data_IF_042392944815
#
_entry.id   IF_042392944815
#
_cell.length_a   1.000
_cell.length_b   1.000
_cell.length_c   1.000
_cell.angle_alpha   90.00
_cell.angle_beta   90.00
_cell.angle_gamma   90.00
#
_symmetry.space_group_name_H-M   'P 1'
#
loop_
_entity.id
_entity.type
_entity.pdbx_description
1 polymer ?
#
# COMPACT_ATOMS: atom_id res chain seq x y z
N UNK A 1 0.22 -124.17 4.40
CA UNK A 1 -0.63 -123.18 5.07
C UNK A 1 -1.50 -122.51 4.01
N UNK A 2 -2.66 -123.40 4.06
CA UNK A 2 -4.11 -122.16 4.11
C UNK A 2 -3.85 -120.82 3.67
N UNK A 3 -5.18 -120.64 3.00
CA UNK A 3 -6.48 -121.02 3.20
C UNK A 3 -7.37 -120.06 2.16
N UNK A 4 -8.05 -120.51 1.67
CA UNK A 4 -9.32 -119.47 0.71
C UNK A 4 -8.89 -119.26 -0.69
N UNK A 5 -10.14 -119.68 -1.42
CA UNK A 5 -11.05 -119.62 -1.85
C UNK A 5 -12.03 -117.94 -2.10
N UNK A 6 -13.17 -117.48 -2.56
CA UNK A 6 -13.41 -118.31 -3.87
C UNK A 6 -14.45 -116.88 -4.56
N UNK A 7 -14.58 -117.29 -5.68
CA UNK A 7 -16.13 -116.02 -6.85
C UNK A 7 -15.92 -115.14 -6.52
N UNK A 8 -15.93 -114.31 -7.63
CA UNK A 8 -17.01 -113.16 -8.28
C UNK A 8 -17.64 -112.15 -7.70
N UNK A 9 -17.60 -110.70 -8.29
CA UNK A 9 -18.66 -110.18 -9.19
C UNK A 9 -18.09 -108.57 -9.84
N UNK A 10 -18.94 -108.91 -10.94
CA UNK A 10 -20.25 -107.72 -11.75
C UNK A 10 -19.30 -106.44 -11.77
N UNK A 11 -19.13 -105.69 -11.92
CA UNK A 11 -19.64 -104.62 -13.89
C UNK A 11 -20.44 -103.29 -12.85
N UNK A 12 -20.36 -102.20 -13.61
CA UNK A 12 -20.06 -101.64 -14.51
C UNK A 12 -19.27 -100.39 -13.99
N UNK A 13 -18.79 -99.04 -14.59
CA UNK A 13 -18.54 -98.16 -15.74
C UNK A 13 -17.58 -97.98 -16.09
N UNK A 14 -17.21 -96.88 -17.14
CA UNK A 14 -16.79 -95.41 -17.39
C UNK A 14 -15.15 -95.56 -17.68
N UNK A 15 -14.86 -95.49 -18.88
CA UNK A 15 -13.72 -95.24 -19.63
C UNK A 15 -12.35 -94.04 -19.71
N UNK A 16 -11.42 -93.70 -19.66
CA UNK A 16 -10.88 -92.94 -18.71
C UNK A 16 -10.43 -91.35 -19.58
N UNK A 17 -9.93 -90.80 -19.44
CA UNK A 17 -9.38 -89.40 -19.88
C UNK A 17 -8.07 -89.19 -19.40
N UNK A 18 -7.02 -89.15 -19.97
CA UNK A 18 -5.40 -88.79 -19.69
C UNK A 18 -5.45 -87.38 -19.44
N UNK A 19 -4.80 -87.16 -18.22
CA UNK A 19 -4.60 -86.23 -18.10
C UNK A 19 -3.24 -85.70 -18.42
N UNK A 20 -3.56 -84.45 -19.56
CA UNK A 20 -2.36 -83.87 -20.61
C UNK A 20 -1.58 -83.18 -19.90
N UNK A 21 -0.37 -82.98 -19.30
CA UNK A 21 -0.04 -82.26 -18.22
C UNK A 21 0.71 -81.01 -19.11
N UNK A 22 -0.09 -80.26 -19.45
CA UNK A 22 0.31 -78.99 -20.48
C UNK A 22 1.07 -77.84 -19.59
N UNK A 23 2.18 -78.10 -19.68
CA UNK A 23 3.35 -77.15 -19.16
C UNK A 23 2.51 -76.20 -18.93
N UNK A 24 2.65 -75.15 -17.93
CA UNK A 24 1.98 -73.91 -17.94
C UNK A 24 3.06 -73.04 -18.30
N UNK A 25 3.54 -72.33 -19.46
CA UNK A 25 4.11 -70.98 -19.47
C UNK A 25 3.77 -69.96 -18.25
N UNK A 26 4.21 -69.51 -17.56
CA UNK A 26 4.06 -68.27 -17.01
C UNK A 26 3.98 -67.06 -17.88
N UNK A 27 2.45 -66.87 -18.42
CA UNK A 27 2.38 -66.04 -19.22
C UNK A 27 1.98 -64.89 -17.92
N UNK A 28 3.15 -63.86 -17.74
CA UNK A 28 2.98 -62.61 -16.91
C UNK A 28 2.09 -61.55 -17.72
N UNK A 29 0.49 -61.90 -17.73
CA UNK A 29 -0.85 -61.20 -18.20
C UNK A 29 -0.22 -59.72 -17.25
N UNK A 30 0.79 -58.84 -18.27
CA UNK A 30 0.50 -57.14 -17.14
C UNK A 30 -1.24 -56.98 -16.74
N UNK A 31 -1.02 -56.26 -15.92
CA UNK A 31 -2.69 -55.47 -16.09
C UNK A 31 -2.53 -54.93 -16.81
N UNK A 32 -4.07 -54.82 -17.43
CA UNK A 32 -4.27 -53.99 -18.73
C UNK A 32 -4.47 -52.82 -18.34
N UNK A 33 -3.90 -52.69 -19.17
CA UNK A 33 -3.39 -51.01 -19.66
C UNK A 33 -4.40 -50.10 -19.68
N UNK A 34 -5.17 -49.93 -18.17
CA UNK A 34 -6.01 -48.76 -19.24
C UNK A 34 -5.53 -47.30 -19.38
N UNK A 35 -6.30 -47.28 -20.62
CA UNK A 35 -5.94 -46.21 -21.25
C UNK A 35 -6.11 -45.03 -20.45
N UNK A 36 -5.81 -44.49 -19.98
CA UNK A 36 -6.23 -43.17 -19.36
C UNK A 36 -7.01 -42.00 -20.09
N UNK A 37 -8.22 -42.14 -19.97
CA UNK A 37 -8.65 -41.49 -20.74
C UNK A 37 -8.50 -39.66 -20.82
N UNK A 38 -7.77 -39.46 -21.54
CA UNK A 38 -7.50 -38.14 -22.06
C UNK A 38 -8.93 -37.74 -22.57
N UNK A 39 -9.38 -37.20 -21.01
CA UNK A 39 -10.39 -36.42 -20.83
C UNK A 39 -10.41 -35.08 -21.87
N UNK A 40 -10.69 -35.26 -22.91
CA UNK A 40 -10.55 -33.83 -23.85
C UNK A 40 -11.06 -32.87 -23.60
N UNK A 41 -11.13 -31.72 -23.26
CA UNK A 41 -11.47 -30.89 -22.71
C UNK A 41 -12.47 -30.37 -23.69
N UNK A 42 -13.89 -29.62 -23.27
CA UNK A 42 -14.91 -28.94 -24.44
C UNK A 42 -14.14 -27.99 -24.94
N UNK A 43 -13.17 -27.48 -24.67
CA UNK A 43 -12.47 -26.49 -25.35
C UNK A 43 -11.39 -26.19 -24.68
N UNK A 44 -9.96 -26.12 -26.00
CA UNK A 44 -8.75 -25.97 -25.06
C UNK A 44 -7.89 -24.73 -25.63
N UNK A 45 -8.70 -23.34 -25.87
CA UNK A 45 -8.22 -22.25 -26.09
C UNK A 45 -7.42 -22.05 -25.23
N UNK A 46 -6.19 -21.00 -26.08
CA UNK A 46 -5.12 -20.51 -24.64
C UNK A 46 -6.14 -19.16 -24.00
N UNK A 47 -6.05 -18.49 -22.89
CA UNK A 47 -6.75 -17.51 -21.95
C UNK A 47 -5.91 -15.90 -22.58
N UNK A 48 -4.97 -16.34 -23.69
CA UNK A 48 -4.42 -15.07 -24.35
C UNK A 48 -3.09 -14.33 -23.43
N UNK A 49 -2.10 -15.41 -22.73
CA UNK A 49 -0.82 -14.71 -22.04
C UNK A 49 -0.06 -14.58 -22.88
N UNK A 50 -0.14 -15.65 -24.13
CA UNK A 50 1.25 -15.94 -25.15
C UNK A 50 0.83 -14.96 -25.63
N UNK A 51 -0.60 -14.81 -26.92
CA UNK A 51 -0.96 -13.84 -27.83
C UNK A 51 -1.38 -12.58 -27.40
N UNK A 52 -1.43 -12.20 -26.10
CA UNK A 52 -1.34 -10.70 -25.99
C UNK A 52 -2.38 -9.93 -25.62
N UNK A 53 -3.62 -11.32 -25.63
CA UNK A 53 -5.39 -10.91 -25.59
C UNK A 53 -5.87 -10.38 -24.32
N UNK A 54 -4.98 -11.31 -23.14
CA UNK A 54 -5.13 -10.83 -21.81
C UNK A 54 -4.77 -9.60 -20.89
N UNK A 55 -6.07 -9.24 -20.23
CA UNK A 55 -5.45 -8.05 -19.66
C UNK A 55 -4.46 -7.83 -18.42
N UNK A 56 -3.32 -6.93 -19.69
CA UNK A 56 -2.09 -6.96 -18.84
C UNK A 56 -1.85 -5.86 -17.55
N UNK A 57 -3.13 -5.29 -17.01
CA UNK A 57 -3.23 -4.82 -15.44
C UNK A 57 -4.08 -5.53 -14.65
N UNK A 58 -4.16 -7.02 -14.96
CA UNK A 58 -5.05 -8.26 -14.02
C UNK A 58 -3.97 -9.18 -13.73
N UNK A 59 -2.88 -8.96 -13.35
CA UNK A 59 -1.74 -10.25 -12.73
C UNK A 59 -2.06 -9.72 -11.01
N UNK A 60 -1.62 -10.59 -10.07
CA UNK A 60 -1.06 -10.43 -8.87
C UNK A 60 0.13 -11.49 -8.74
N UNK A 61 1.59 -11.33 -8.15
CA UNK A 61 2.41 -11.91 -7.95
C UNK A 61 3.11 -10.81 -7.25
N UNK A 62 4.65 -11.48 -6.18
CA UNK A 62 5.69 -10.77 -5.58
C UNK A 62 7.31 -11.47 -6.48
N UNK A 63 7.42 -10.91 -7.37
CA UNK A 63 8.57 -11.00 -8.15
C UNK A 63 9.81 -10.52 -7.58
N UNK A 64 10.93 -10.98 -8.58
CA UNK A 64 12.02 -10.28 -8.43
C UNK A 64 12.38 -10.17 -9.65
N UNK A 65 13.24 -9.02 -10.58
CA UNK A 65 14.26 -8.94 -11.64
C UNK A 65 15.25 -7.60 -11.16
N UNK A 66 16.20 -7.35 -12.24
CA UNK A 66 17.21 -6.28 -11.82
C UNK A 66 16.46 -4.55 -12.30
N UNK A 67 17.00 -3.69 -12.22
CA UNK A 67 17.06 -2.42 -12.99
C UNK A 67 16.01 -1.83 -14.02
N UNK A 68 15.67 -3.02 -14.79
CA UNK A 68 14.39 -2.97 -15.92
C UNK A 68 13.54 -4.41 -15.51
N UNK A 69 12.18 -3.59 -15.30
CA UNK A 69 11.29 -4.37 -14.71
C UNK A 69 10.57 -5.09 -15.83
N UNK A 70 10.52 -6.00 -16.34
CA UNK A 70 9.34 -6.89 -17.75
C UNK A 70 8.27 -6.21 -16.70
N UNK A 71 7.48 -6.34 -17.75
CA UNK A 71 5.70 -6.56 -17.35
C UNK A 71 5.48 -8.19 -17.12
N UNK A 72 4.82 -8.03 -16.16
CA UNK A 72 4.49 -9.66 -15.84
C UNK A 72 3.93 -10.19 -16.74
N UNK A 73 3.13 -9.85 -17.37
CA UNK A 73 2.62 -10.73 -18.60
C UNK A 73 3.93 -11.15 -19.40
N UNK A 74 5.19 -10.88 -19.31
CA UNK A 74 6.09 -11.07 -20.75
C UNK A 74 7.19 -11.81 -19.69
N UNK A 75 6.68 -12.01 -18.68
CA UNK A 75 7.54 -13.06 -18.05
C UNK A 75 6.62 -14.53 -17.75
N UNK A 76 5.17 -14.60 -18.20
CA UNK A 76 4.36 -15.76 -18.23
C UNK A 76 4.15 -16.01 -19.73
N UNK A 77 4.80 -15.68 -20.81
CA UNK A 77 4.36 -16.47 -22.29
C UNK A 77 5.62 -17.48 -22.05
N UNK A 78 4.29 -18.62 -22.84
CA UNK A 78 5.43 -19.71 -23.01
C UNK A 78 6.11 -19.63 -24.08
N UNK A 79 6.65 -18.37 -25.19
CA UNK A 79 8.25 -18.26 -25.17
C UNK A 79 8.66 -17.06 -25.44
N UNK A 80 8.63 -17.14 -24.27
CA UNK A 80 9.29 -15.89 -23.52
C UNK A 80 10.68 -16.24 -23.11
N UNK A 81 11.83 -16.11 -22.87
CA UNK A 81 13.95 -16.49 -22.71
C UNK A 81 13.72 -16.28 -21.73
N UNK A 82 13.06 -15.53 -20.84
CA UNK A 82 12.74 -15.20 -19.43
C UNK A 82 11.46 -16.26 -18.64
N UNK A 83 11.71 -16.56 -17.22
CA UNK A 83 10.21 -16.63 -16.63
C UNK A 83 9.98 -15.71 -15.47
N UNK A 84 9.02 -16.01 -14.86
CA UNK A 84 8.10 -15.60 -13.63
C UNK A 84 9.13 -16.60 -12.59
N UNK A 85 9.18 -15.50 -11.94
CA UNK A 85 10.41 -15.98 -10.47
C UNK A 85 10.07 -15.67 -9.26
N UNK A 86 9.50 -15.99 -7.82
CA UNK A 86 8.92 -15.24 -6.64
C UNK A 86 9.94 -14.55 -5.93
N UNK A 87 9.94 -13.44 -5.63
CA UNK A 87 10.79 -12.83 -4.12
C UNK A 87 11.95 -13.86 -3.24
N UNK A 88 11.44 -15.18 -3.39
CA UNK A 88 11.63 -15.94 -2.20
C UNK A 88 11.10 -17.50 -3.12
N UNK A 89 11.89 -17.88 -2.62
CA UNK A 89 11.59 -19.94 -2.88
C UNK A 89 10.33 -20.71 -1.73
N UNK A 90 9.78 -19.88 -1.94
CA UNK A 90 8.56 -20.24 -0.61
C UNK A 90 7.15 -21.14 -1.46
N UNK A 91 6.72 -22.35 -0.69
CA UNK A 91 5.52 -22.96 -0.64
C UNK A 91 4.21 -22.04 -0.78
N UNK A 92 4.52 -20.59 -0.16
CA UNK A 92 3.40 -19.37 -0.24
C UNK A 92 3.33 -18.75 -1.44
N UNK A 93 4.38 -18.89 -2.43
CA UNK A 93 3.89 -18.04 -3.84
C UNK A 93 3.18 -18.21 -4.72
N UNK A 94 2.70 -17.16 -4.96
CA UNK A 94 1.46 -17.78 -6.58
C UNK A 94 1.54 -16.93 -7.38
N UNK A 95 1.56 -17.28 -8.87
CA UNK A 95 0.56 -16.44 -10.06
C UNK A 95 -0.70 -16.44 -10.07
N UNK A 96 -1.38 -15.48 -9.37
CA UNK A 96 -2.96 -15.10 -9.75
C UNK A 96 -2.99 -14.23 -10.74
N UNK A 97 -4.12 -14.77 -11.88
CA UNK A 97 -5.09 -14.45 -12.86
C UNK A 97 -6.32 -14.10 -12.28
N UNK A 98 -6.67 -12.93 -12.96
CA UNK A 98 -8.06 -12.07 -12.98
C UNK A 98 -8.78 -12.37 -14.54
N UNK A 99 -9.74 -13.06 -14.89
CA UNK A 99 -10.40 -13.05 -15.79
C UNK A 99 -11.15 -11.80 -16.12
N UNK A 100 -11.70 -10.83 -15.32
CA UNK A 100 -12.50 -9.85 -15.41
C UNK A 100 -13.76 -10.21 -15.20
N UNK A 101 -14.57 -11.45 -16.00
CA UNK A 101 -15.34 -11.77 -15.67
C UNK A 101 -15.30 -13.48 -15.19
N UNK A 102 -16.65 -14.21 -15.23
CA UNK A 102 -16.68 -15.92 -15.56
C UNK A 102 -15.56 -16.30 -16.36
N UNK A 103 -15.15 -17.55 -16.34
CA UNK A 103 -14.48 -18.48 -17.56
C UNK A 103 -14.97 -19.40 -17.33
N UNK A 104 -14.98 -20.62 -18.20
CA UNK A 104 -14.57 -22.08 -18.05
C UNK A 104 -13.16 -22.61 -18.00
N UNK A 105 -13.00 -22.57 -17.68
CA UNK A 105 -11.07 -23.09 -17.10
C UNK A 105 -11.42 -24.28 -17.39
N UNK A 106 -10.78 -25.06 -18.58
CA UNK A 106 -10.20 -26.50 -18.77
C UNK A 106 -9.07 -27.26 -18.60
N UNK A 107 -7.95 -26.07 -18.41
CA UNK A 107 -6.40 -27.01 -18.10
C UNK A 107 -5.34 -25.70 -17.73
N UNK A 108 -4.19 -26.03 -17.86
CA UNK A 108 -3.35 -24.65 -17.91
C UNK A 108 -1.50 -25.56 -18.95
N UNK A 109 -1.34 -25.03 -19.39
CA UNK A 109 0.10 -25.22 -19.97
C UNK A 109 0.91 -24.65 -19.29
N UNK A 110 2.22 -25.08 -18.78
CA UNK A 110 3.87 -24.93 -17.71
C UNK A 110 5.06 -24.94 -18.51
N UNK A 111 5.64 -24.02 -18.75
CA UNK A 111 7.55 -24.28 -18.86
C UNK A 111 7.78 -23.97 -17.84
N UNK A 112 8.89 -24.20 -17.70
CA UNK A 112 10.32 -23.17 -16.58
C UNK A 112 10.75 -22.70 -17.52
N UNK A 113 11.85 -22.07 -16.55
CA UNK A 113 12.87 -20.65 -17.36
C UNK A 113 14.55 -21.01 -17.07
N UNK A 114 14.94 -20.31 -17.48
CA UNK A 114 16.46 -19.77 -17.82
C UNK A 114 16.89 -20.42 -16.17
N UNK A 115 16.33 -20.27 -14.75
CA UNK A 115 16.86 -20.30 -13.47
C UNK A 115 16.40 -21.38 -12.69
N UNK A 116 15.20 -22.52 -13.09
CA UNK A 116 14.60 -23.28 -13.03
C UNK A 116 13.43 -23.73 -13.06
N UNK A 117 12.57 -24.77 -12.78
CA UNK A 117 11.51 -25.00 -13.14
C UNK A 117 10.53 -25.63 -11.95
N UNK A 118 9.14 -25.87 -11.91
CA UNK A 118 8.69 -26.23 -10.93
C UNK A 118 7.54 -27.54 -11.33
N UNK A 119 8.59 -28.63 -10.89
CA UNK A 119 8.08 -30.04 -10.49
C UNK A 119 6.70 -30.86 -10.09
N UNK A 120 6.32 -30.04 -8.67
CA UNK A 120 5.00 -29.66 -8.69
C UNK A 120 4.48 -28.47 -8.52
N UNK A 121 2.58 -28.59 -8.49
CA UNK A 121 1.95 -27.22 -7.87
C UNK A 121 0.48 -28.01 -7.73
N UNK A 122 0.20 -26.77 -7.14
CA UNK A 122 -1.69 -27.23 -7.01
C UNK A 122 -2.51 -25.91 -7.28
N UNK A 123 -3.58 -26.22 -7.74
CA UNK A 123 -4.47 -24.99 -8.44
C UNK A 123 -5.74 -24.73 -7.56
N UNK A 124 -5.66 -23.58 -7.17
CA UNK A 124 -6.40 -22.92 -6.66
C UNK A 124 -7.29 -21.90 -6.90
N UNK A 125 -8.90 -22.34 -6.97
CA UNK A 125 -9.64 -21.29 -8.26
C UNK A 125 -11.01 -20.28 -7.21
N UNK A 126 -11.39 -19.30 -7.86
CA UNK A 126 -12.44 -18.40 -7.09
C UNK A 126 -13.43 -17.69 -8.19
N UNK A 127 -14.72 -17.72 -7.49
CA UNK A 127 -15.53 -16.77 -7.87
C UNK A 127 -15.32 -15.14 -7.70
N UNK A 128 -14.79 -14.91 -6.76
CA UNK A 128 -15.13 -13.83 -5.73
C UNK A 128 -13.34 -13.25 -5.43
N UNK A 129 -12.53 -14.00 -5.64
CA UNK A 129 -10.84 -13.61 -4.88
C UNK A 129 -10.80 -13.91 -3.99
N UNK A 130 -11.95 -14.08 -2.87
CA UNK A 130 -11.82 -14.30 -1.34
C UNK A 130 -11.88 -14.96 -0.92
N UNK A 131 -12.80 -16.41 -1.39
CA UNK A 131 -13.12 -17.67 -1.09
C UNK A 131 -12.29 -18.92 -1.89
N UNK A 132 -11.60 -19.33 -1.90
CA UNK A 132 -10.37 -20.10 -2.79
C UNK A 132 -10.81 -21.16 -2.39
N UNK A 133 -11.21 -22.31 -3.73
CA UNK A 133 -11.20 -23.58 -3.51
C UNK A 133 -9.86 -24.38 -4.29
N UNK A 134 -9.74 -25.75 -4.23
CA UNK A 134 -8.49 -26.15 -4.71
C UNK A 134 -9.17 -26.91 -5.48
N UNK A 135 -8.47 -27.14 -6.88
CA UNK A 135 -8.53 -28.30 -8.07
C UNK A 135 -8.81 -30.00 -7.20
N UNK A 136 -9.82 -30.30 -7.08
CA UNK A 136 -9.95 -31.88 -6.90
C UNK A 136 -9.51 -33.34 -7.72
N UNK A 137 -9.11 -34.14 -7.13
CA UNK A 137 -9.06 -35.68 -7.96
C UNK A 137 -9.73 -36.25 -8.19
N UNK A 138 -9.53 -37.80 -8.62
CA UNK A 138 -10.95 -38.85 -9.18
C UNK A 138 -11.53 -39.22 -7.90
N UNK A 139 -10.68 -38.84 -6.69
CA UNK A 139 -11.58 -39.40 -5.18
C UNK A 139 -12.10 -38.24 -4.25
N UNK A 140 -11.84 -37.26 -5.25
CA UNK A 140 -12.55 -35.90 -4.41
C UNK A 140 -11.72 -35.00 -3.44
N UNK A 141 -10.32 -35.70 -3.06
CA UNK A 141 -9.49 -35.10 -2.65
C UNK A 141 -8.35 -34.50 -3.28
N UNK A 142 -7.81 -33.50 -2.42
CA UNK A 142 -7.19 -31.67 -3.11
C UNK A 142 -5.77 -32.56 -4.09
N UNK A 143 -5.76 -31.88 -5.08
CA UNK A 143 -5.51 -32.77 -6.22
C UNK A 143 -3.57 -31.62 -6.25
N UNK A 144 -2.89 -31.98 -6.44
CA UNK A 144 -1.59 -31.64 -7.04
C UNK A 144 -1.51 -32.31 -7.90
N UNK A 145 -0.70 -31.67 -8.97
CA UNK A 145 -0.21 -31.43 -10.63
C UNK A 145 1.18 -31.55 -10.44
N UNK A 146 1.64 -32.68 -11.56
CA UNK A 146 2.63 -32.61 -11.94
C UNK A 146 3.23 -31.86 -12.60
N UNK A 147 4.35 -30.97 -12.29
CA UNK A 147 4.80 -30.15 -13.12
C UNK A 147 6.01 -30.32 -14.13
N UNK A 148 6.62 -29.45 -14.91
CA UNK A 148 7.70 -29.71 -15.69
C UNK A 148 8.88 -30.22 -15.01
N UNK A 149 9.56 -31.18 -16.43
CA UNK A 149 10.76 -31.80 -15.85
C UNK A 149 12.21 -31.23 -16.22
N UNK A 150 12.00 -30.38 -16.94
CA UNK A 150 13.20 -29.43 -17.65
C UNK A 150 13.10 -27.94 -17.25
N UNK A 151 13.45 -26.62 -18.27
CA UNK A 151 13.51 -25.60 -18.12
C UNK A 151 12.28 -25.38 -19.39
N UNK A 152 12.38 -25.60 -20.17
CA UNK A 152 11.58 -25.45 -22.09
C UNK A 152 10.66 -26.51 -22.52
N UNK A 153 10.52 -27.80 -22.30
CA UNK A 153 9.20 -28.60 -22.81
C UNK A 153 8.39 -28.22 -21.67
N UNK A 154 7.03 -27.97 -22.63
CA UNK A 154 5.42 -27.42 -22.10
C UNK A 154 5.11 -28.54 -21.86
N UNK A 155 4.37 -28.32 -20.19
CA UNK A 155 3.56 -29.60 -19.79
C UNK A 155 2.45 -28.90 -20.07
N UNK A 156 1.39 -29.92 -19.93
CA UNK A 156 -0.19 -29.14 -20.61
C UNK A 156 -0.81 -30.44 -19.22
N UNK A 157 -1.68 -29.77 -18.32
CA UNK A 157 -2.77 -30.47 -17.34
C UNK A 157 -4.40 -29.86 -17.76
N UNK A 158 -5.07 -30.38 -18.36
CA UNK A 158 -6.81 -30.81 -18.26
C UNK A 158 -7.06 -30.99 -17.43
N UNK A 159 -8.15 -30.29 -16.41
CA UNK A 159 -8.91 -30.43 -15.17
C UNK A 159 -9.84 -31.15 -15.79
N UNK A 160 -10.32 -32.72 -14.65
CA UNK A 160 -11.13 -33.29 -14.70
C UNK A 160 -12.42 -32.47 -15.13
N UNK A 161 -12.76 -31.70 -14.73
CA UNK A 161 -14.09 -31.07 -14.95
C UNK A 161 -14.13 -29.35 -15.31
N UNK A 162 -14.19 -28.60 -16.31
CA UNK A 162 -14.38 -27.48 -16.64
C UNK A 162 -14.69 -26.36 -15.29
N UNK A 163 -13.71 -25.51 -14.81
CA UNK A 163 -13.68 -24.66 -13.55
C UNK A 163 -14.75 -23.01 -13.93
N UNK A 164 -15.78 -23.27 -13.76
CA UNK A 164 -16.26 -21.86 -13.89
C UNK A 164 -15.95 -20.90 -13.05
N UNK A 165 -15.52 -20.39 -13.07
CA UNK A 165 -14.03 -19.31 -12.17
C UNK A 165 -13.71 -18.36 -12.83
N UNK A 166 -13.55 -16.69 -12.24
CA UNK A 166 -13.12 -15.55 -12.47
C UNK A 166 -11.53 -15.50 -11.96
N UNK A 167 -11.50 -16.05 -11.31
CA UNK A 167 -10.13 -15.98 -10.70
C UNK A 167 -9.30 -17.73 -10.35
N UNK A 168 -8.12 -17.71 -11.04
CA UNK A 168 -7.12 -18.50 -11.29
C UNK A 168 -5.26 -18.63 -10.24
N UNK A 169 -5.69 -19.45 -9.31
CA UNK A 169 -3.87 -19.54 -8.76
C UNK A 169 -3.34 -20.46 -8.85
N UNK A 170 -2.10 -20.33 -9.64
CA UNK A 170 -1.02 -21.53 -9.00
C UNK A 170 -0.13 -21.47 -8.56
N UNK A 171 0.07 -22.22 -7.28
CA UNK A 171 0.53 -22.47 -6.23
C UNK A 171 2.43 -23.37 -6.22
N UNK A 172 3.17 -22.87 -6.33
CA UNK A 172 4.09 -24.22 -6.30
C UNK A 172 4.46 -24.64 -5.21
N UNK A 173 4.93 -26.31 -5.42
CA UNK A 173 5.26 -27.09 -4.11
C UNK A 173 5.91 -27.92 -4.23
N UNK A 174 7.04 -28.09 -5.30
CA UNK A 174 8.14 -28.42 -5.54
C UNK A 174 9.05 -27.93 -6.62
N UNK A 175 10.22 -27.62 -6.67
CA UNK A 175 11.12 -27.04 -7.98
C UNK A 175 12.42 -27.57 -7.92
N UNK A 176 12.51 -27.47 -9.15
CA UNK A 176 14.42 -27.65 -9.13
C UNK A 176 15.04 -26.37 -9.64
N UNK A 177 16.41 -26.13 -8.86
CA UNK A 177 17.33 -24.90 -8.47
C UNK A 177 16.19 -23.80 -7.89
N UNK A 178 15.04 -23.15 -8.88
CA UNK A 178 14.45 -22.31 -8.42
C UNK A 178 12.68 -22.44 -8.71
N UNK A 179 11.92 -21.73 -8.11
CA UNK A 179 10.82 -21.50 -8.86
C UNK A 179 11.17 -20.53 -9.57
N UNK A 180 10.78 -21.13 -11.03
CA UNK A 180 10.76 -20.14 -12.34
C UNK A 180 9.61 -20.97 -13.39
N UNK A 181 8.64 -19.85 -13.40
CA UNK A 181 7.63 -20.37 -14.42
C UNK A 181 7.21 -19.76 -15.94
N UNK A 182 6.67 -20.24 -17.01
CA UNK A 182 6.37 -19.09 -17.76
C UNK A 182 4.68 -20.03 -18.57
N UNK A 183 3.38 -19.67 -18.19
CA UNK A 183 2.22 -20.34 -18.23
C UNK A 183 1.16 -19.96 -18.78
N UNK A 184 0.30 -20.53 -19.58
CA UNK A 184 -0.56 -19.95 -20.44
C UNK A 184 -1.72 -20.79 -19.59
N UNK A 185 -3.18 -20.45 -19.30
CA UNK A 185 -4.16 -21.18 -18.55
C UNK A 185 -5.17 -21.27 -19.56
N UNK A 186 -5.51 -22.73 -20.04
CA UNK A 186 -6.47 -22.54 -20.93
C UNK A 186 -8.11 -22.91 -20.86
N UNK A 187 -8.81 -22.54 -21.34
CA UNK A 187 -10.67 -22.90 -21.05
C UNK A 187 -11.31 -22.60 -22.47
N UNK A 188 -12.75 -22.27 -22.52
CA UNK A 188 -13.00 -21.40 -23.81
C UNK A 188 -13.13 -19.95 -23.70
N UNK A 189 -12.48 -19.55 -25.07
CA UNK A 189 -11.71 -18.53 -25.51
C UNK A 189 -13.14 -17.75 -25.34
N UNK A 190 -13.42 -16.53 -24.73
CA UNK A 190 -14.18 -15.70 -24.79
C UNK A 190 -13.69 -13.86 -24.74
N UNK A 191 -14.02 -13.02 -25.38
CA UNK A 191 -13.27 -11.82 -25.44
C UNK A 191 -13.42 -11.42 -24.31
N UNK A 192 -12.64 -10.80 -23.02
CA UNK A 192 -12.37 -10.09 -22.33
C UNK A 192 -13.25 -9.02 -22.11
N UNK A 193 -14.07 -9.00 -21.70
CA UNK A 193 -15.52 -7.39 -21.28
C UNK A 193 -14.40 -6.69 -21.71
N UNK A 194 -14.60 -5.51 -22.20
CA UNK A 194 -13.94 -3.96 -22.43
C UNK A 194 -14.49 -3.10 -21.27
N UNK A 195 -12.90 -3.35 -20.31
CA UNK A 195 -12.96 -2.34 -19.01
C UNK A 195 -12.45 -0.96 -20.31
N UNK A 196 -13.86 -0.48 -20.54
CA UNK A 196 -13.21 0.88 -20.61
C UNK A 196 -12.41 1.25 -19.22
N UNK A 197 -11.62 1.19 -19.45
CA UNK A 197 -10.85 2.35 -18.59
C UNK A 197 -11.07 3.61 -19.12
N UNK A 198 -12.14 4.11 -19.06
CA UNK A 198 -12.79 5.59 -18.69
C UNK A 198 -11.51 6.11 -18.71
N UNK A 199 -10.96 6.76 -19.50
CA UNK A 199 -9.81 8.24 -19.22
C UNK A 199 -10.77 9.07 -18.08
N UNK A 200 -11.06 8.47 -17.18
CA UNK A 200 -10.65 9.65 -15.46
C UNK A 200 -9.24 9.89 -16.39
N UNK A 201 -9.35 11.12 -16.41
CA UNK A 201 -8.01 11.74 -16.51
C UNK A 201 -7.22 11.83 -15.36
N UNK A 202 -6.17 10.92 -15.15
CA UNK A 202 -5.50 10.74 -14.12
C UNK A 202 -4.71 12.19 -14.00
N UNK A 203 -6.00 13.09 -13.46
CA UNK A 203 -4.96 14.38 -12.89
C UNK A 203 -3.43 14.22 -12.22
N UNK A 204 -2.34 14.66 -13.12
CA UNK A 204 -1.05 14.45 -12.49
C UNK A 204 -0.97 13.41 -11.32
N UNK A 205 -0.93 12.04 -10.78
CA UNK A 205 -1.52 11.48 -10.11
C UNK A 205 -1.49 12.09 -8.55
N UNK A 206 -2.61 13.23 -8.40
CA UNK A 206 -2.60 14.37 -7.19
C UNK A 206 -1.52 13.95 -6.28
N UNK A 207 -0.29 14.38 -6.43
CA UNK A 207 0.78 14.20 -5.68
C UNK A 207 0.69 13.15 -4.58
N UNK A 208 0.31 12.32 -4.15
CA UNK A 208 0.72 11.25 -3.39
C UNK A 208 -0.13 11.77 -2.16
N UNK A 209 -1.08 12.26 -1.14
CA UNK A 209 -2.01 13.55 -1.15
C UNK A 209 -0.64 13.11 0.50
N UNK A 210 0.60 14.27 0.61
CA UNK A 210 1.31 14.17 1.04
C UNK A 210 0.68 13.91 2.98
N UNK A 211 1.05 13.59 3.51
CA UNK A 211 0.56 13.29 4.69
C UNK A 211 1.29 14.09 5.78
N UNK A 212 0.80 15.05 5.27
CA UNK A 212 0.98 16.09 6.47
C UNK A 212 0.81 15.49 7.67
N UNK A 213 1.32 14.53 8.14
CA UNK A 213 1.21 14.00 9.81
C UNK A 213 0.54 15.29 10.33
N UNK A 214 -0.20 15.04 11.03
CA UNK A 214 -1.47 16.54 11.49
C UNK A 214 -0.72 16.60 12.68
N UNK A 215 0.13 17.25 13.25
CA UNK A 215 0.89 17.54 14.46
C UNK A 215 -0.53 18.26 15.57
N UNK A 216 -0.04 17.62 16.59
CA UNK A 216 -0.60 18.27 17.66
C UNK A 216 0.12 19.77 18.09
N UNK A 217 -0.63 20.76 18.00
CA UNK A 217 0.01 22.30 17.86
C UNK A 217 0.52 22.82 16.90
N UNK A 218 1.23 23.88 16.79
CA UNK A 218 1.79 24.76 16.06
C UNK A 218 3.05 24.47 15.32
N UNK A 219 3.19 22.76 15.38
CA UNK A 219 4.71 22.35 14.67
C UNK A 219 4.82 22.66 13.17
N UNK A 220 5.59 23.48 12.37
CA UNK A 220 5.85 23.31 11.07
C UNK A 220 7.37 21.86 11.04
N UNK A 221 6.62 20.99 9.76
CA UNK A 221 6.81 19.55 9.37
C UNK A 221 8.28 19.58 9.24
N UNK A 222 8.98 20.30 10.02
CA UNK A 222 10.49 20.27 9.59
C UNK A 222 11.84 19.23 10.84
N UNK A 223 11.35 18.18 11.32
CA UNK A 223 12.43 17.10 10.95
C UNK A 223 12.04 15.87 11.55
N UNK A 224 12.08 14.72 10.28
CA UNK A 224 12.39 13.72 10.10
C UNK A 224 11.10 12.73 11.33
N UNK A 225 10.09 12.76 11.89
CA UNK A 225 9.15 11.71 12.41
C UNK A 225 8.31 11.01 11.38
N UNK A 226 8.72 9.95 11.92
CA UNK A 226 8.24 8.42 10.91
C UNK A 226 6.83 8.89 11.38
N UNK A 227 5.60 8.69 10.52
CA UNK A 227 4.20 9.00 10.81
C UNK A 227 3.47 8.78 10.01
N UNK A 228 2.85 7.22 10.58
CA UNK A 228 1.40 7.07 10.25
C UNK A 228 0.09 6.80 10.40
N UNK A 229 0.19 8.60 10.77
CA UNK A 229 -1.21 8.47 11.84
C UNK A 229 -2.08 8.76 10.31
N UNK A 230 -2.82 7.99 9.74
CA UNK A 230 -4.41 7.62 8.95
C UNK A 230 -5.40 9.22 9.29
N UNK A 231 -5.97 9.94 8.69
CA UNK A 231 -6.36 10.63 8.75
C UNK A 231 -7.94 10.38 8.85
N UNK A 232 -8.40 10.87 9.77
CA UNK A 232 -8.85 11.92 10.62
C UNK A 232 -7.89 12.16 11.78
N UNK A 233 -6.83 11.31 12.05
CA UNK A 233 -6.22 11.02 13.34
C UNK A 233 -5.24 12.28 13.29
N UNK A 234 -4.91 12.76 14.84
CA UNK A 234 -3.31 13.67 14.26
C UNK A 234 -2.38 12.99 15.62
N UNK A 235 -0.81 13.52 15.19
CA UNK A 235 -0.40 12.63 16.18
C UNK A 235 0.09 13.69 17.31
N UNK A 236 0.60 13.10 18.28
CA UNK A 236 1.06 13.46 19.63
C UNK A 236 2.22 13.37 19.51
N UNK A 237 3.29 13.22 19.11
CA UNK A 237 4.61 12.97 19.63
C UNK A 237 4.60 10.94 19.92
N UNK A 238 3.47 10.52 20.41
CA UNK A 238 3.06 9.02 20.57
C UNK A 238 2.81 8.32 19.94
N UNK A 239 1.21 8.84 19.64
CA UNK A 239 0.22 8.18 19.06
C UNK A 239 -0.66 8.88 18.26
N UNK A 240 -1.36 8.27 17.22
CA UNK A 240 -2.41 9.03 17.02
C UNK A 240 -4.04 9.24 17.78
N UNK A 241 -4.32 10.51 17.44
CA UNK A 241 -5.16 10.90 18.72
C UNK A 241 -6.68 11.96 17.84
N UNK A 242 -7.26 11.92 17.99
CA UNK A 242 -8.57 13.27 17.39
C UNK A 242 -7.84 14.36 17.81
N UNK A 243 -8.27 15.11 16.73
CA UNK A 243 -7.98 16.86 17.21
C UNK A 243 -8.36 17.17 18.37
N UNK A 244 -9.22 17.04 18.87
CA UNK A 244 -9.97 17.16 20.30
C UNK A 244 -8.59 17.10 21.22
N UNK A 245 -8.69 16.17 21.69
CA UNK A 245 -7.36 15.20 22.24
C UNK A 245 -6.10 15.61 21.93
N UNK A 246 -5.55 16.85 20.74
CA UNK A 246 -4.11 17.35 20.68
C UNK A 246 -3.37 18.13 22.07
N UNK A 247 -2.64 17.88 22.82
CA UNK A 247 -1.72 18.55 23.80
C UNK A 247 -1.67 19.71 22.94
N UNK A 248 -1.19 20.67 23.69
CA UNK A 248 -0.26 22.17 23.31
C UNK A 248 0.97 21.70 23.76
N UNK A 249 2.20 22.61 22.76
CA UNK A 249 3.90 22.32 22.69
C UNK A 249 4.06 23.80 22.53
N UNK A 250 4.93 23.98 23.68
CA UNK A 250 5.72 25.16 23.40
C UNK A 250 7.25 24.55 23.44
N UNK A 251 8.43 24.92 22.76
CA UNK A 251 9.73 24.57 22.73
C UNK A 251 10.09 22.96 22.99
N UNK A 252 8.79 21.82 22.16
CA UNK A 252 8.89 20.82 23.00
C UNK A 252 8.76 20.40 23.79
N UNK A 253 7.86 21.03 24.68
CA UNK A 253 7.56 20.68 25.69
C UNK A 253 5.60 20.65 26.12
N UNK A 254 5.32 19.38 26.36
CA UNK A 254 3.78 18.96 25.98
C UNK A 254 3.10 19.03 26.86
N UNK A 255 1.95 20.24 27.20
CA UNK A 255 1.24 20.71 28.12
C UNK A 255 -0.47 19.86 27.75
N UNK A 256 -1.17 18.73 28.31
CA UNK A 256 -2.41 18.48 28.48
C UNK A 256 -3.32 19.65 29.08
N UNK A 257 -4.70 19.20 28.24
CA UNK A 257 -5.61 20.52 27.91
C UNK A 257 -6.20 20.70 29.37
N UNK A 258 -6.12 21.85 29.71
CA UNK A 258 -6.54 22.82 30.80
C UNK A 258 -5.37 22.72 31.74
N UNK A 259 -4.27 22.72 31.25
CA UNK A 259 -3.37 23.38 32.00
C UNK A 259 -2.62 24.95 31.65
N UNK A 260 -2.49 25.86 32.73
CA UNK A 260 -1.61 26.76 32.52
C UNK A 260 -0.34 26.61 32.06
N UNK A 261 0.42 27.21 32.07
CA UNK A 261 1.81 27.62 31.82
C UNK A 261 2.66 29.11 30.90
N UNK A 262 3.52 28.53 31.14
CA UNK A 262 4.64 29.95 30.79
C UNK A 262 5.33 29.46 29.16
N UNK A 263 4.83 30.50 28.14
CA UNK A 263 6.16 30.86 27.25
C UNK A 263 7.12 31.36 27.37
N UNK A 264 8.21 31.08 26.04
CA UNK A 264 9.55 31.58 25.87
C UNK A 264 9.57 33.47 25.83
N UNK A 265 8.17 33.81 25.87
CA UNK A 265 7.90 35.20 25.23
C UNK A 265 7.08 35.80 26.77
N UNK A 266 7.13 35.38 28.08
CA UNK A 266 6.98 35.57 28.76
C UNK A 266 5.22 36.12 28.99
N UNK A 267 4.36 35.16 28.60
CA UNK A 267 2.82 35.15 28.33
C UNK A 267 2.44 34.23 29.26
N UNK A 268 1.10 34.30 29.82
CA UNK A 268 0.62 33.50 30.55
C UNK A 268 -0.55 32.47 29.27
N UNK A 269 0.09 31.78 29.79
CA UNK A 269 -0.73 30.40 28.63
C UNK A 269 -1.88 29.41 29.21
N UNK A 270 -2.70 29.28 28.77
CA UNK A 270 -3.82 28.29 28.52
C UNK A 270 -3.83 27.26 27.29
N UNK A 271 -3.52 26.26 27.43
CA UNK A 271 -4.22 24.98 26.68
C UNK A 271 -5.49 24.73 26.79
N UNK A 272 -6.12 24.89 25.42
CA UNK A 272 -7.58 24.30 25.37
C UNK A 272 -7.31 23.35 24.58
N UNK A 273 -8.82 22.84 24.20
CA UNK A 273 -9.26 21.51 22.87
C UNK A 273 -8.92 21.75 21.84
N UNK A 274 -8.39 21.53 21.34
CA UNK A 274 -7.18 20.93 20.18
C UNK A 274 -6.18 21.45 19.51
N UNK A 275 -5.34 21.54 20.91
CA UNK A 275 -3.96 21.56 21.81
C UNK A 275 -3.69 23.39 21.00
N UNK A 276 -4.63 24.21 21.23
CA UNK A 276 -4.32 25.62 21.08
C UNK A 276 -3.98 26.07 22.56
N UNK A 277 -2.88 27.23 22.14
CA UNK A 277 -2.37 27.59 23.25
C UNK A 277 -3.45 29.17 23.47
N UNK A 278 -4.07 29.42 24.19
CA UNK A 278 -4.49 30.70 24.59
C UNK A 278 -3.51 31.74 25.28
N UNK A 279 -2.70 32.08 24.69
CA UNK A 279 -1.53 33.33 25.98
C UNK A 279 -2.07 34.42 25.57
N UNK A 280 -1.49 35.36 27.17
CA UNK A 280 -1.85 37.05 26.83
C UNK A 280 -0.39 36.98 27.56
N UNK A 281 0.12 38.78 27.51
CA UNK A 281 1.53 38.62 28.43
C UNK A 281 0.75 38.82 29.87
N UNK A 282 2.33 38.34 30.67
CA UNK A 282 2.43 38.17 31.77
C UNK A 282 2.18 40.00 32.90
N UNK A 283 1.17 39.38 33.77
CA UNK A 283 0.93 40.76 34.15
C UNK A 283 1.95 41.07 35.75
N UNK A 284 2.79 41.65 36.03
CA UNK A 284 3.79 42.60 36.57
C UNK A 284 2.86 43.15 37.98
N UNK A 285 2.88 42.94 39.29
CA UNK A 285 2.86 43.58 40.09
C UNK A 285 3.20 44.98 39.86
N UNK A 286 2.80 45.78 40.41
CA UNK A 286 3.23 47.20 40.68
C UNK A 286 4.32 47.46 41.50
N UNK A 287 5.32 48.66 41.25
CA UNK A 287 6.26 48.88 41.69
C UNK A 287 6.33 50.04 42.09
N UNK A 288 7.44 50.08 43.33
CA UNK A 288 7.55 51.25 44.27
C UNK A 288 7.83 52.65 43.11
N UNK A 289 7.78 53.92 43.90
CA UNK A 289 7.55 55.45 43.33
C UNK A 289 9.24 55.34 42.43
N UNK A 290 8.77 55.68 41.39
CA UNK A 290 10.04 55.92 40.35
C UNK A 290 10.30 55.01 39.74
N UNK A 291 10.02 53.26 39.63
CA UNK A 291 10.36 51.97 38.78
C UNK A 291 9.34 52.12 37.83
N UNK A 292 9.90 51.28 37.47
CA UNK A 292 8.92 50.33 36.02
C UNK A 292 9.37 49.10 36.47
N UNK A 293 8.27 47.86 36.15
CA UNK A 293 8.50 46.55 36.09
C UNK A 293 9.12 46.40 34.98
N UNK A 294 10.37 45.27 34.53
CA UNK A 294 10.97 44.80 33.81
C UNK A 294 10.75 43.56 33.89
N UNK A 295 10.40 42.74 32.59
CA UNK A 295 10.46 41.34 33.01
C UNK A 295 12.09 40.70 32.46
N UNK A 296 12.24 39.91 32.83
CA UNK A 296 13.73 39.06 32.69
C UNK A 296 13.67 37.84 31.82
N UNK A 297 14.73 37.71 31.40
CA UNK A 297 15.02 36.49 30.42
C UNK A 297 14.64 34.93 31.50
N UNK A 298 14.26 34.95 32.31
CA UNK A 298 13.53 33.71 33.34
C UNK A 298 12.21 34.48 33.95
N UNK A 299 11.54 35.16 32.64
CA UNK A 299 10.00 35.49 33.05
C UNK A 299 9.43 35.83 34.68
N UNK A 300 10.57 36.48 35.23
CA UNK A 300 10.02 37.25 36.82
C UNK A 300 9.90 38.65 36.69
N UNK A 301 8.81 39.26 37.21
CA UNK A 301 8.95 41.16 37.49
C UNK A 301 10.41 41.51 38.48
N UNK A 302 10.41 42.26 37.69
CA UNK A 302 11.87 42.83 38.53
C UNK A 302 11.66 44.22 37.93
N UNK A 303 11.53 45.29 39.31
CA UNK A 303 11.42 46.49 39.67
C UNK A 303 12.94 47.60 39.35
N UNK A 304 13.07 48.16 38.30
CA UNK A 304 14.42 48.94 37.72
C UNK A 304 13.56 50.30 37.81
N UNK A 305 14.96 51.36 37.81
CA UNK A 305 14.60 52.64 37.98
C UNK A 305 14.92 52.90 36.24
N UNK A 306 14.37 54.14 35.43
CA UNK A 306 14.89 54.02 33.72
C UNK A 306 16.56 54.22 33.90
N UNK A 307 17.02 53.92 32.55
CA UNK A 307 18.76 53.81 32.05
C UNK A 307 18.97 55.85 32.45
N UNK A 308 20.38 55.97 32.32
CA UNK A 308 20.72 57.12 32.57
C UNK A 308 20.31 58.05 31.15
N UNK A 309 20.17 59.45 31.66
CA UNK A 309 19.34 60.57 30.54
C UNK A 309 17.96 59.78 30.13
N UNK A 310 17.00 58.88 31.01
CA UNK A 310 15.87 58.86 30.55
C UNK A 310 15.11 59.15 31.86
N UNK A 311 13.72 59.23 32.05
CA UNK A 311 12.92 59.70 32.85
C UNK A 311 11.53 58.86 32.68
N UNK A 312 11.18 58.19 33.98
CA UNK A 312 9.53 57.17 33.60
C UNK A 312 8.41 58.03 33.54
N UNK A 313 7.50 58.08 32.65
CA UNK A 313 6.55 58.59 32.04
C UNK A 313 5.16 58.20 33.17
N UNK A 314 4.42 59.07 33.93
CA UNK A 314 3.39 58.37 34.31
C UNK A 314 2.52 58.05 34.10
N UNK A 315 1.90 58.15 32.25
CA UNK A 315 0.81 58.18 31.70
C UNK A 315 0.74 56.70 30.99
N UNK A 316 2.35 56.11 31.12
CA UNK A 316 2.44 54.78 29.99
C UNK A 316 3.45 54.05 30.40
N UNK A 317 4.09 54.65 31.43
CA UNK A 317 5.45 53.62 32.32
C UNK A 317 6.48 53.32 31.53
N UNK A 318 6.43 54.42 30.81
CA UNK A 318 7.95 54.47 29.55
C UNK A 318 9.26 54.84 30.10
N UNK A 319 10.18 54.76 29.65
CA UNK A 319 10.72 55.68 30.10
C UNK A 319 11.32 56.11 28.34
N UNK A 320 11.26 57.65 28.51
CA UNK A 320 11.56 58.33 27.30
C UNK A 320 13.18 59.33 27.88
N UNK A 321 13.44 59.60 27.04
CA UNK A 321 14.83 60.47 26.75
C UNK A 321 14.48 61.70 27.01
N UNK A 322 15.32 62.18 28.33
CA UNK A 322 14.85 63.75 28.63
C UNK A 322 15.18 65.02 27.65
N UNK A 323 15.59 64.72 26.60
CA UNK A 323 15.76 65.39 24.94
C UNK A 323 14.15 65.03 24.36
N UNK A 324 13.35 64.23 24.77
CA UNK A 324 11.95 63.90 24.18
C UNK A 324 10.74 64.43 25.39
N UNK A 325 11.28 64.18 26.53
CA UNK A 325 10.75 64.77 27.52
C UNK A 325 8.98 65.61 27.42
N UNK A 326 7.64 65.73 27.07
CA UNK A 326 6.97 66.35 26.87
C UNK A 326 6.70 66.95 28.18
N UNK A 327 6.68 68.36 28.75
CA UNK A 327 5.97 68.63 30.13
C UNK A 327 4.52 69.16 29.94
N UNK A 328 4.42 68.52 29.10
CA UNK A 328 2.61 69.23 27.90
C UNK A 328 2.70 70.59 27.78
N UNK A 329 3.59 71.28 27.30
CA UNK A 329 3.87 72.27 27.27
C UNK A 329 3.78 72.04 25.39
N UNK A 330 3.04 72.59 24.20
CA UNK A 330 3.20 72.69 23.24
C UNK A 330 4.59 73.78 22.57
N UNK A 331 5.85 73.98 22.50
CA UNK A 331 6.46 75.06 22.40
C UNK A 331 6.37 75.52 20.86
N UNK A 332 5.64 76.43 21.02
CA UNK A 332 5.59 77.40 20.01
C UNK A 332 6.80 77.98 18.96
N UNK A 333 7.30 77.82 18.06
CA UNK A 333 8.25 78.53 17.51
C UNK A 333 7.94 79.54 16.56
N UNK A 334 8.35 80.56 17.94
CA UNK A 334 8.41 81.73 17.38
C UNK A 334 8.43 82.17 16.06
N UNK A 335 7.72 82.76 14.97
CA UNK A 335 8.32 83.35 13.67
C UNK A 335 9.23 84.67 13.82
N UNK A 336 10.49 84.37 12.93
CA UNK A 336 11.03 85.55 12.53
C UNK A 336 10.25 85.24 11.04
N UNK A 337 9.86 86.99 11.16
CA UNK A 337 9.38 87.70 9.79
C UNK A 337 10.98 88.48 9.00
N UNK A 338 10.95 87.36 8.06
CA UNK A 338 11.62 88.15 6.59
C UNK A 338 11.43 87.67 5.73
N UNK A 339 10.32 88.22 4.36
CA UNK A 339 10.35 88.08 3.59
C UNK A 339 11.29 87.28 2.42
N UNK A 340 10.67 86.33 1.67
CA UNK A 340 9.96 86.00 0.44
C UNK A 340 10.00 87.36 -0.84
N UNK A 341 11.06 87.33 -1.37
CA UNK A 341 11.13 87.72 -2.86
C UNK A 341 12.29 86.87 -3.84
N UNK A 342 11.35 86.37 -4.77
CA UNK A 342 12.45 85.63 -5.99
C UNK A 342 12.48 84.63 -5.90
N UNK A 343 12.21 83.14 -6.36
CA UNK A 343 11.80 83.46 -8.01
C UNK A 343 10.18 83.56 -8.10
N UNK A 344 9.63 83.79 -10.29
CA UNK A 344 9.09 84.26 -10.36
C UNK A 344 7.50 83.38 -10.71
N UNK A 345 6.40 83.81 -11.10
CA UNK A 345 5.36 82.79 -11.56
C UNK A 345 5.23 82.69 -13.16
N UNK A 346 4.46 82.49 -13.45
CA UNK A 346 3.81 81.14 -14.51
C UNK A 346 3.49 80.81 -16.18
N UNK A 347 3.13 79.55 -16.62
CA UNK A 347 2.36 79.40 -17.48
C UNK A 347 1.81 78.07 -17.00
N UNK A 348 0.73 78.02 -16.87
CA UNK A 348 -0.66 78.37 -18.01
C UNK A 348 -0.83 76.73 -19.19
N UNK A 349 -1.76 76.12 -18.21
CA UNK A 349 -3.18 75.57 -18.72
C UNK A 349 -3.56 74.31 -17.79
N UNK A 350 -4.96 74.55 -17.25
CA UNK A 350 -6.46 74.50 -18.05
C UNK A 350 -6.25 72.78 -18.97
N UNK A 351 -7.35 72.14 -17.70
CA UNK A 351 -8.49 71.62 -18.47
C UNK A 351 -9.33 71.37 -17.31
N UNK A 352 -10.58 71.52 -17.73
CA UNK A 352 -11.47 70.79 -16.50
C UNK A 352 -12.56 70.57 -17.73
N UNK A 353 -12.86 69.40 -16.81
CA UNK A 353 -14.89 68.90 -16.47
C UNK A 353 -15.05 68.01 -15.07
N UNK A 354 -15.69 67.97 -14.02
CA UNK A 354 -17.16 67.96 -14.28
C UNK A 354 -17.58 65.92 -13.85
N UNK A 355 -18.19 66.21 -12.69
CA UNK A 355 -19.53 66.76 -12.53
C UNK A 355 -20.79 66.42 -12.81
N UNK A 356 -21.84 65.29 -12.42
CA UNK A 356 -21.63 64.31 -10.96
C UNK A 356 -22.58 63.50 -11.03
N UNK A 357 -22.62 62.74 -9.63
CA UNK A 357 -23.74 62.49 -8.73
C UNK A 357 -24.83 61.10 -9.66
N UNK A 358 -25.71 60.21 -9.17
CA UNK A 358 -26.83 59.58 -8.14
C UNK A 358 -25.72 59.30 -6.84
#
# INVERSE_FOLDING_TARGET
MQRGDESDKEEEDAAPRQQLITKLVPTTTLPPYIEKEENKPICDDPLGVENGQYPQNKFHSIWQHGNQKPKLIDLLKLSSPIGWQPSLNTPNEYIKFDFLGPRNLTGLTTKGGPHGWVTGYKVMYSKNGKIWNQLIDYLGKPRTLIGNYDNDSPQTHYFKYALQSRFLKIVPLKWTNNINMRVEPLGCFEDYPIVNEEIKIVEKPKPKPEIECAMCGDVESNELVDCDCLAPLYFNGTQCVEKNRCPCVDNHISYPIGSKYENKDCEECVCVLGGVSQCKPKKCPPCPSNQRHVITNSCYCKCESCPEMQKLCPSSGDCIPESFWCNGIKDVKMTSHQNALKFLNPRINQNVNKIPQF
#
